data_IF_719695876848
#
_entry.id   IF_719695876848
#
_cell.length_a   1.000
_cell.length_b   1.000
_cell.length_c   1.000
_cell.angle_alpha   90.00
_cell.angle_beta   90.00
_cell.angle_gamma   90.00
#
_symmetry.space_group_name_H-M   'P 1'
#
loop_
_entity.id
_entity.type
_entity.pdbx_description
1 polymer ?
#
# COMPACT_ATOMS: atom_id res chain seq x y z
N UNK A 1 -53.40 -24.76 22.51
CA UNK A 1 -52.72 -26.60 22.62
C UNK A 1 -51.88 -27.35 21.77
N UNK A 2 -50.73 -27.03 21.84
CA UNK A 2 -49.63 -28.33 21.48
C UNK A 2 -48.29 -27.23 22.02
N UNK A 3 -47.17 -28.31 22.33
CA UNK A 3 -46.60 -28.27 23.58
C UNK A 3 -45.29 -27.94 23.20
N UNK A 4 -44.89 -27.29 25.08
CA UNK A 4 -43.47 -27.07 24.98
C UNK A 4 -42.73 -28.85 25.13
N UNK A 5 -41.45 -28.44 24.09
CA UNK A 5 -40.14 -28.96 24.51
C UNK A 5 -39.41 -28.21 23.93
N UNK A 6 -38.12 -27.59 24.36
CA UNK A 6 -37.36 -28.86 25.47
C UNK A 6 -36.22 -28.70 24.91
N UNK A 7 -35.57 -27.81 24.17
CA UNK A 7 -34.00 -27.67 23.59
C UNK A 7 -33.48 -26.28 23.72
N UNK A 8 -32.45 -25.99 24.34
CA UNK A 8 -31.96 -24.69 24.20
C UNK A 8 -30.99 -24.10 22.83
N UNK A 9 -31.63 -24.56 21.68
CA UNK A 9 -30.39 -24.10 20.83
C UNK A 9 -31.20 -22.93 19.77
N UNK A 10 -30.92 -21.69 19.54
CA UNK A 10 -31.16 -20.33 18.68
C UNK A 10 -30.33 -20.60 17.41
N UNK A 11 -31.03 -20.89 16.41
CA UNK A 11 -30.66 -20.77 15.19
C UNK A 11 -30.48 -19.62 14.58
N UNK A 12 -29.54 -19.11 13.87
CA UNK A 12 -28.93 -17.89 13.24
C UNK A 12 -29.79 -17.50 11.74
N UNK A 13 -30.35 -16.39 11.90
CA UNK A 13 -30.85 -15.98 10.43
C UNK A 13 -30.97 -14.02 10.67
N UNK A 14 -30.31 -13.41 10.11
CA UNK A 14 -30.60 -12.24 9.59
C UNK A 14 -31.15 -10.94 9.82
N UNK A 15 -30.41 -9.99 10.64
CA UNK A 15 -31.51 -8.35 10.05
C UNK A 15 -30.39 -7.86 9.94
N UNK A 16 -29.91 -7.28 9.05
CA UNK A 16 -29.09 -5.98 8.45
C UNK A 16 -29.55 -4.79 8.73
N UNK A 17 -28.94 -3.79 9.54
CA UNK A 17 -28.49 -2.65 9.18
C UNK A 17 -28.23 -1.36 10.23
N UNK A 18 -26.99 -1.52 10.70
CA UNK A 18 -26.33 -0.06 11.30
C UNK A 18 -24.61 0.22 11.10
N UNK A 19 -24.30 1.00 10.60
CA UNK A 19 -22.73 1.01 10.53
C UNK A 19 -22.46 0.99 11.98
N UNK A 20 -21.44 0.22 12.03
CA UNK A 20 -20.18 0.71 13.32
C UNK A 20 -19.65 -0.51 13.09
N UNK A 21 -18.62 0.19 12.17
CA UNK A 21 -17.07 -0.85 12.03
C UNK A 21 -16.85 -0.68 13.38
N UNK A 22 -17.00 -2.11 14.53
CA UNK A 22 -16.68 -2.69 15.34
C UNK A 22 -15.16 -3.08 14.94
N UNK A 23 -13.90 -1.99 15.33
CA UNK A 23 -12.27 -2.80 15.63
C UNK A 23 -12.64 -4.22 16.00
N UNK A 24 -12.17 -4.92 15.33
CA UNK A 24 -12.04 -6.06 15.83
C UNK A 24 -10.68 -6.01 17.01
N UNK A 25 -10.96 -6.60 18.70
CA UNK A 25 -9.82 -6.63 19.56
C UNK A 25 -8.78 -7.15 18.78
N UNK A 26 -7.44 -6.75 18.34
CA UNK A 26 -6.17 -7.59 18.24
C UNK A 26 -5.95 -7.77 19.53
N UNK A 27 -5.89 -9.12 19.11
CA UNK A 27 -5.15 -10.19 19.72
C UNK A 27 -3.78 -10.36 19.82
N UNK A 28 -3.46 -10.01 21.08
CA UNK A 28 -1.87 -9.30 21.53
C UNK A 28 -1.32 -10.77 21.15
N UNK A 29 -0.60 -11.24 20.84
CA UNK A 29 0.38 -12.59 20.79
C UNK A 29 1.67 -12.20 21.56
N UNK A 30 1.72 -12.10 22.81
CA UNK A 30 2.80 -11.83 23.36
C UNK A 30 2.00 -10.68 24.78
N UNK A 31 2.46 -11.79 26.20
CA UNK A 31 1.64 -11.12 27.37
C UNK A 31 2.14 -9.53 27.42
N UNK A 32 1.46 -8.90 27.38
CA UNK A 32 1.04 -7.24 27.43
C UNK A 32 -0.39 -7.60 27.43
N UNK A 33 -0.92 -7.61 28.74
CA UNK A 33 -2.33 -7.75 29.15
C UNK A 33 -2.49 -5.78 29.34
N UNK A 34 -2.77 -5.16 28.48
CA UNK A 34 -3.27 -3.54 28.81
C UNK A 34 -4.29 -3.41 29.54
N UNK A 35 -4.53 -3.57 30.77
CA UNK A 35 -5.71 -3.65 31.79
C UNK A 35 -5.18 -2.01 32.34
N UNK A 36 -4.31 -1.07 31.90
CA UNK A 36 -4.74 0.37 32.29
C UNK A 36 -4.76 1.20 31.35
N UNK A 37 -5.60 2.05 31.80
CA UNK A 37 -5.99 3.84 31.69
C UNK A 37 -5.47 4.29 30.17
N UNK A 38 -6.08 4.81 29.59
CA UNK A 38 -5.07 5.37 28.64
C UNK A 38 -4.13 6.35 29.26
N UNK A 39 -4.21 7.06 30.23
CA UNK A 39 -3.27 7.76 31.08
C UNK A 39 -2.08 7.45 31.23
N UNK A 40 -1.95 6.09 31.46
CA UNK A 40 -1.00 5.34 32.39
C UNK A 40 0.11 5.01 31.25
N UNK A 41 -0.84 4.73 30.28
CA UNK A 41 -0.04 4.28 28.76
C UNK A 41 0.41 5.67 28.07
N UNK A 42 -0.10 6.76 28.08
CA UNK A 42 0.75 8.05 28.02
C UNK A 42 1.91 8.52 28.52
N UNK A 43 1.98 8.01 29.85
CA UNK A 43 2.86 8.00 30.74
C UNK A 43 3.93 7.12 30.46
N UNK A 44 4.11 6.15 30.23
CA UNK A 44 4.80 5.17 29.99
C UNK A 44 5.55 5.50 29.08
N UNK A 45 4.76 6.10 28.07
CA UNK A 45 5.61 6.37 26.56
C UNK A 45 6.27 7.20 26.58
N UNK A 46 5.58 8.33 27.15
CA UNK A 46 7.08 9.94 27.62
C UNK A 46 7.98 9.42 28.67
N UNK A 47 7.98 8.06 29.20
CA UNK A 47 8.93 8.00 29.82
C UNK A 47 10.32 7.96 28.42
N UNK A 48 10.14 7.61 27.53
CA UNK A 48 11.01 7.07 26.53
C UNK A 48 12.09 5.87 26.43
N UNK A 49 10.91 4.77 26.96
CA UNK A 49 11.91 3.72 27.15
C UNK A 49 12.05 2.25 26.66
N UNK A 50 10.50 2.16 25.90
CA UNK A 50 10.41 1.15 25.12
C UNK A 50 10.08 1.39 23.78
N UNK A 51 10.95 1.12 23.06
CA UNK A 51 10.74 1.13 21.42
C UNK A 51 9.87 0.16 20.60
N UNK A 52 9.85 -1.41 21.06
CA UNK A 52 9.17 -2.23 20.77
C UNK A 52 7.61 -2.15 21.43
N UNK A 53 7.18 -1.24 22.71
CA UNK A 53 5.91 -0.89 23.18
C UNK A 53 5.61 0.38 21.54
N UNK A 54 6.32 1.16 21.48
CA UNK A 54 5.93 2.29 20.64
C UNK A 54 6.25 1.37 18.93
N UNK A 55 6.45 0.67 18.68
CA UNK A 55 6.55 -0.02 17.63
C UNK A 55 4.99 -0.67 17.59
N UNK A 56 4.62 -1.58 18.79
CA UNK A 56 3.05 -2.36 18.56
C UNK A 56 1.73 -0.86 18.80
N UNK A 57 1.95 -0.01 19.22
CA UNK A 57 1.42 1.20 19.50
C UNK A 57 0.47 1.76 17.84
N UNK A 58 2.12 1.67 17.20
CA UNK A 58 1.75 1.99 15.95
C UNK A 58 0.82 1.72 15.18
N UNK A 59 1.50 -0.10 15.26
CA UNK A 59 0.65 -0.87 14.91
C UNK A 59 -0.72 -0.96 14.70
N UNK A 60 -0.76 -0.77 15.74
CA UNK A 60 -2.51 -0.88 16.25
C UNK A 60 -3.06 0.46 15.84
N UNK A 61 -2.82 1.37 15.55
CA UNK A 61 -3.24 2.65 15.11
C UNK A 61 -3.33 2.90 13.66
N UNK A 62 -2.75 1.34 12.75
CA UNK A 62 -2.57 1.85 11.85
C UNK A 62 -3.62 1.46 11.12
N UNK A 63 -4.57 1.54 9.73
CA UNK A 63 -5.50 1.24 8.94
C UNK A 63 -5.52 0.32 7.74
N UNK A 64 -4.68 -1.11 7.68
CA UNK A 64 -4.29 -1.72 6.65
C UNK A 64 -5.04 -2.00 5.77
N UNK A 65 -5.88 -1.79 5.52
CA UNK A 65 -6.78 -2.19 3.82
C UNK A 65 -6.31 -1.90 2.67
N UNK A 66 -5.71 -3.16 2.11
CA UNK A 66 -5.28 -3.12 1.00
C UNK A 66 -5.47 -4.63 0.51
N UNK A 67 -5.76 -4.40 -0.96
CA UNK A 67 -6.22 -5.42 -2.05
C UNK A 67 -5.53 -5.19 -3.44
N UNK A 68 -5.31 -6.85 -3.86
CA UNK A 68 -4.41 -6.84 -5.35
C UNK A 68 -5.99 -6.33 -5.95
N UNK A 69 -4.87 -5.21 -7.16
CA UNK A 69 -5.33 -4.55 -8.45
C UNK A 69 -6.51 -3.57 -7.93
N UNK A 70 -6.65 -2.90 -6.40
CA UNK A 70 -7.32 -1.86 -5.98
C UNK A 70 -7.70 -0.72 -6.51
N UNK A 71 -8.68 -0.62 -6.74
CA UNK A 71 -9.31 0.12 -7.85
C UNK A 71 -8.10 0.02 -9.68
N UNK A 72 -8.74 -0.38 -10.46
CA UNK A 72 -7.79 -1.15 -11.74
C UNK A 72 -7.10 -0.14 -12.26
N UNK A 73 -7.81 1.00 -12.68
CA UNK A 73 -7.66 2.27 -13.07
C UNK A 73 -6.16 2.47 -13.17
N UNK A 74 -5.36 3.43 -11.98
CA UNK A 74 -4.59 3.17 -11.71
C UNK A 74 -3.53 2.54 -12.22
N UNK A 75 -3.36 0.68 -12.63
CA UNK A 75 -2.57 0.02 -12.80
C UNK A 75 -2.68 -0.29 -14.78
N UNK A 76 -4.23 -0.10 -15.04
CA UNK A 76 -4.36 -0.01 -16.07
C UNK A 76 -3.80 1.48 -16.85
N UNK A 77 -3.63 2.13 -16.40
CA UNK A 77 -2.53 3.94 -16.58
C UNK A 77 -1.60 3.70 -16.73
N UNK A 78 -1.06 3.23 -15.83
CA UNK A 78 0.36 2.67 -15.78
C UNK A 78 0.92 2.41 -16.87
N UNK A 79 0.10 0.88 -17.43
CA UNK A 79 0.44 0.07 -18.21
C UNK A 79 0.25 0.87 -19.31
N UNK A 80 -0.78 1.30 -19.60
CA UNK A 80 -1.29 1.53 -21.13
C UNK A 80 -0.84 3.30 -21.34
N UNK A 81 -0.07 4.29 -20.11
CA UNK A 81 0.35 5.21 -20.15
C UNK A 81 1.51 5.62 -19.88
N UNK A 82 1.62 5.62 -18.66
CA UNK A 82 2.69 5.81 -17.98
C UNK A 82 4.21 4.89 -18.26
N UNK A 83 3.88 3.81 -18.67
CA UNK A 83 4.98 2.61 -18.18
C UNK A 83 5.58 3.13 -20.33
N UNK A 84 4.88 2.93 -21.48
CA UNK A 84 5.08 3.16 -22.34
C UNK A 84 6.12 4.30 -22.80
N UNK A 85 5.41 5.48 -22.03
CA UNK A 85 6.03 7.11 -22.21
C UNK A 85 7.68 6.61 -21.31
N UNK A 86 7.66 6.16 -20.10
CA UNK A 86 9.54 5.62 -19.57
C UNK A 86 9.63 4.74 -19.99
N UNK A 87 9.43 4.01 -21.15
CA UNK A 87 10.26 3.16 -21.86
C UNK A 87 11.08 4.06 -22.84
N UNK A 88 9.88 4.76 -23.65
CA UNK A 88 10.82 4.96 -24.84
C UNK A 88 11.99 6.90 -23.98
N UNK A 89 11.48 7.53 -22.77
CA UNK A 89 12.40 8.34 -22.47
C UNK A 89 13.52 7.33 -21.67
N UNK A 90 13.43 6.46 -21.17
CA UNK A 90 14.77 5.44 -20.68
C UNK A 90 15.66 4.87 -21.55
N UNK A 91 15.06 4.59 -22.66
CA UNK A 91 15.69 3.54 -23.32
C UNK A 91 16.96 3.75 -23.73
N UNK A 92 17.97 4.89 -23.30
CA UNK A 92 19.57 4.59 -23.16
C UNK A 92 19.83 4.03 -21.74
N UNK A 93 19.43 4.50 -20.60
CA UNK A 93 19.25 3.49 -19.61
C UNK A 93 18.84 2.26 -18.95
N UNK A 94 18.03 2.12 -19.84
CA UNK A 94 17.37 0.87 -19.21
C UNK A 94 17.13 0.11 -17.93
N UNK A 95 16.71 1.55 -17.46
CA UNK A 95 16.15 1.37 -15.82
C UNK A 95 14.93 1.80 -15.29
N UNK A 96 14.22 1.47 -14.13
CA UNK A 96 13.00 2.16 -14.01
C UNK A 96 12.83 1.95 -12.45
N UNK A 97 13.02 2.69 -12.06
CA UNK A 97 12.53 2.78 -10.44
C UNK A 97 11.43 3.72 -9.84
N UNK A 98 10.62 2.24 -8.93
CA UNK A 98 9.22 2.63 -8.74
C UNK A 98 9.20 2.92 -7.19
N UNK A 99 8.61 3.79 -6.25
CA UNK A 99 8.43 3.64 -4.93
C UNK A 99 6.85 3.66 -4.66
N UNK A 100 6.40 2.31 -4.36
CA UNK A 100 5.40 1.94 -3.47
C UNK A 100 5.23 2.71 -1.90
N UNK A 101 4.84 4.18 -1.39
CA UNK A 101 4.43 4.33 -0.45
C UNK A 101 3.65 3.70 0.15
N UNK A 102 3.26 3.43 1.62
CA UNK A 102 2.29 3.04 2.51
C UNK A 102 1.91 1.54 1.70
N UNK A 103 2.96 0.81 1.19
CA UNK A 103 2.81 -0.94 0.57
C UNK A 103 1.76 -1.82 1.43
N UNK A 104 1.38 -1.71 2.65
CA UNK A 104 0.91 -2.34 3.66
C UNK A 104 1.28 -3.63 3.22
N UNK A 105 0.32 -4.52 3.44
CA UNK A 105 0.68 -6.55 3.50
C UNK A 105 0.99 -6.42 1.96
N UNK A 106 1.63 -6.00 1.11
CA UNK A 106 2.57 -6.06 0.23
C UNK A 106 0.99 -6.08 -1.30
N UNK A 107 0.02 -6.46 -1.10
CA UNK A 107 -0.78 -6.70 -2.63
C UNK A 107 -0.38 -5.50 -3.68
N UNK A 108 -0.38 -4.12 -3.31
CA UNK A 108 -0.51 -2.90 -4.69
C UNK A 108 1.55 -3.03 -5.01
N UNK A 109 2.24 -2.65 -4.29
CA UNK A 109 3.98 -3.63 -5.40
C UNK A 109 3.64 -5.37 -5.89
N UNK A 110 3.42 -5.70 -5.29
CA UNK A 110 2.84 -7.18 -6.14
C UNK A 110 2.26 -7.02 -7.45
N UNK A 111 1.11 -6.22 -7.05
CA UNK A 111 0.22 -5.50 -8.57
C UNK A 111 1.14 -5.40 -9.31
N UNK A 112 1.97 -4.15 -8.94
CA UNK A 112 3.02 -3.64 -10.11
C UNK A 112 3.67 -4.42 -10.80
N UNK A 113 4.54 -5.55 -9.77
CA UNK A 113 5.68 -6.29 -10.18
C UNK A 113 4.82 -7.23 -11.31
N UNK A 114 3.39 -7.73 -11.12
CA UNK A 114 2.79 -8.72 -11.74
C UNK A 114 2.95 -7.58 -13.52
N UNK A 115 1.95 -6.64 -12.90
CA UNK A 115 2.28 -5.56 -14.54
C UNK A 115 3.11 -5.34 -15.56
N UNK A 116 4.23 -5.15 -14.40
CA UNK A 116 5.48 -4.78 -15.15
C UNK A 116 6.63 -6.62 -15.73
N UNK A 117 5.37 -7.81 -15.36
CA UNK A 117 5.77 -9.46 -15.80
C UNK A 117 5.02 -10.02 -17.20
N UNK A 118 3.70 -8.92 -16.98
CA UNK A 118 3.19 -9.14 -18.30
C UNK A 118 3.26 -8.61 -19.55
N UNK A 119 4.23 -7.57 -18.96
CA UNK A 119 4.87 -6.39 -20.09
C UNK A 119 6.58 -6.76 -20.28
N UNK A 120 7.20 -8.18 -19.78
CA UNK A 120 9.01 -7.57 -19.80
C UNK A 120 9.05 -8.24 -21.43
N UNK A 121 8.59 -8.52 -22.59
CA UNK A 121 8.78 -7.91 -23.54
C UNK A 121 9.18 -6.75 -24.11
N UNK A 122 8.77 -6.19 -23.53
CA UNK A 122 9.41 -4.76 -23.86
C UNK A 122 10.35 -4.21 -22.71
N UNK A 123 10.22 -4.84 -21.99
CA UNK A 123 11.25 -4.79 -20.19
C UNK A 123 12.61 -5.05 -20.66
N UNK A 124 13.06 -6.14 -22.22
CA UNK A 124 14.06 -7.30 -22.43
C UNK A 124 15.32 -6.47 -21.88
N UNK A 125 16.17 -6.59 -20.83
CA UNK A 125 17.76 -6.35 -20.34
C UNK A 125 17.24 -5.05 -19.96
N UNK A 126 15.83 -4.72 -19.15
CA UNK A 126 15.58 -3.24 -17.91
C UNK A 126 15.95 -3.88 -16.84
N UNK A 127 16.69 -3.10 -15.95
CA UNK A 127 17.04 -3.14 -14.59
C UNK A 127 15.87 -2.17 -13.83
N UNK A 128 14.43 -3.18 -13.37
CA UNK A 128 14.12 -2.46 -12.57
C UNK A 128 13.55 -2.95 -11.20
N UNK A 129 13.42 -1.82 -10.40
CA UNK A 129 13.58 -1.95 -8.95
C UNK A 129 12.11 -1.39 -8.63
N UNK A 130 11.67 -2.07 -7.59
CA UNK A 130 10.18 -1.77 -7.05
C UNK A 130 10.48 -1.52 -5.42
N UNK A 131 10.93 -0.39 -5.08
CA UNK A 131 10.77 -0.20 -3.36
C UNK A 131 9.57 0.49 -2.91
N UNK A 132 9.29 -0.93 -1.43
CA UNK A 132 8.22 -0.66 -1.01
C UNK A 132 8.17 -0.78 0.06
N UNK A 133 7.27 0.55 0.92
CA UNK A 133 7.64 1.33 2.08
C UNK A 133 6.44 1.18 2.70
N UNK A 134 6.40 0.82 4.69
CA UNK A 134 5.35 1.05 5.37
C UNK A 134 5.97 1.68 6.40
N UNK A 135 5.19 1.96 7.76
CA UNK A 135 5.59 2.70 8.83
C UNK A 135 5.30 1.46 9.72
N UNK A 136 4.55 0.32 9.13
CA UNK A 136 4.05 -0.99 10.05
C UNK A 136 5.18 -2.22 9.39
N UNK A 137 5.86 -2.69 10.89
CA UNK A 137 6.72 -3.64 10.66
C UNK A 137 6.09 -4.80 9.82
N UNK A 138 4.49 -5.99 10.82
CA UNK A 138 3.91 -6.45 10.89
C UNK A 138 3.64 -6.71 9.29
N UNK A 139 3.15 -5.60 9.02
CA UNK A 139 2.50 -5.84 7.35
C UNK A 139 3.97 -5.94 6.40
N UNK A 140 4.97 -5.44 6.75
CA UNK A 140 6.03 -5.65 5.72
C UNK A 140 6.55 -7.28 6.16
N UNK A 141 6.45 -7.68 7.19
CA UNK A 141 7.09 -9.07 7.17
C UNK A 141 5.74 -9.73 6.22
N UNK A 142 4.50 -9.45 6.76
CA UNK A 142 3.24 -10.42 5.74
C UNK A 142 3.79 -10.10 4.29
N UNK A 143 3.97 -8.94 3.65
CA UNK A 143 4.54 -8.47 2.37
C UNK A 143 5.59 -9.54 2.10
N UNK A 144 6.77 -9.73 2.96
CA UNK A 144 7.76 -10.67 2.83
C UNK A 144 7.90 -11.54 2.06
N UNK A 145 6.70 -12.13 3.45
CA UNK A 145 6.24 -13.61 3.51
C UNK A 145 5.51 -14.03 2.16
N UNK A 146 4.75 -12.73 1.63
CA UNK A 146 4.30 -13.19 0.51
C UNK A 146 3.12 -14.36 0.52
N UNK A 147 2.57 -14.96 1.73
CA UNK A 147 1.62 -15.78 1.59
C UNK A 147 -0.23 -14.93 2.14
N UNK A 148 -0.88 -15.42 1.92
CA UNK A 148 -2.36 -14.67 1.35
C UNK A 148 -2.70 -15.78 1.63
N UNK A 149 -4.42 -15.04 2.08
CA UNK A 149 -5.59 -16.47 2.15
C UNK A 149 -6.20 -16.48 1.03
N UNK A 150 -7.37 -17.30 1.15
CA UNK A 150 -8.36 -17.56 -0.31
C UNK A 150 -8.67 -16.41 -0.21
N UNK A 151 -9.36 -15.47 0.45
CA UNK A 151 -10.16 -14.06 0.37
C UNK A 151 -9.26 -12.90 -0.21
N UNK A 152 -8.01 -13.14 0.37
CA UNK A 152 -7.31 -11.98 0.11
C UNK A 152 -6.82 -12.17 -1.97
N UNK A 153 -6.06 -13.04 -1.85
CA UNK A 153 -6.33 -13.79 -3.55
C UNK A 153 -7.93 -13.23 -4.40
N UNK A 154 -8.35 -13.93 -3.54
CA UNK A 154 -10.11 -13.18 -5.02
C UNK A 154 -10.71 -11.99 -4.69
N UNK A 155 -10.18 -11.00 -3.89
CA UNK A 155 -10.17 -10.01 -3.63
C UNK A 155 -9.80 -9.17 -5.01
N UNK A 156 -9.88 -8.68 -5.71
CA UNK A 156 -9.43 -8.00 -7.09
C UNK A 156 -8.60 -8.52 -8.00
N UNK A 157 -7.77 -9.72 -7.51
CA UNK A 157 -6.97 -10.56 -8.36
C UNK A 157 -7.91 -10.82 -10.08
N UNK A 158 -6.89 -10.61 -10.70
CA UNK A 158 -7.89 -11.37 -12.06
C UNK A 158 -7.30 -12.40 -11.97
N UNK A 159 -8.39 -13.77 -12.40
CA UNK A 159 -8.05 -15.24 -12.25
C UNK A 159 -6.61 -16.08 -13.01
N UNK A 160 -6.25 -15.30 -14.21
CA UNK A 160 -5.58 -15.35 -14.79
C UNK A 160 -4.03 -15.00 -14.24
N UNK A 161 -4.23 -14.35 -13.56
CA UNK A 161 -2.72 -13.59 -12.55
C UNK A 161 -2.76 -14.59 -11.77
N UNK A 162 -3.63 -15.11 -11.00
CA UNK A 162 -3.76 -16.19 -9.32
C UNK A 162 -2.89 -16.82 -10.14
N UNK A 163 -3.48 -17.94 -10.99
CA UNK A 163 -3.26 -18.97 -11.86
C UNK A 163 -1.77 -19.27 -12.03
N UNK A 164 -1.08 -17.99 -12.38
CA UNK A 164 -0.15 -17.62 -13.17
C UNK A 164 1.25 -17.54 -12.01
N UNK A 165 0.92 -16.98 -10.89
CA UNK A 165 1.83 -15.95 -10.13
C UNK A 165 1.76 -16.34 -8.68
N UNK A 166 0.51 -17.37 -8.36
CA UNK A 166 0.21 -18.08 -7.13
C UNK A 166 0.35 -19.61 -7.09
N UNK A 167 1.12 -19.61 -6.52
CA UNK A 167 0.89 -21.20 -5.77
C UNK A 167 0.04 -21.80 -4.65
N UNK A 168 -0.68 -22.72 -4.59
CA UNK A 168 -1.48 -22.65 -3.58
C UNK A 168 -0.76 -23.74 -2.61
N UNK A 169 -0.32 -23.16 -1.31
CA UNK A 169 0.35 -24.39 -0.27
C UNK A 169 -0.30 -24.21 0.90
N UNK A 170 -0.86 -25.52 0.88
CA UNK A 170 -2.36 -25.46 1.86
C UNK A 170 -3.81 -25.25 1.65
N UNK A 171 -3.50 -24.46 3.30
CA UNK A 171 -5.39 -23.16 3.19
C UNK A 171 -4.41 -22.00 2.18
N UNK A 172 -3.25 -21.46 2.25
CA UNK A 172 -2.74 -20.75 1.84
C UNK A 172 -1.93 -20.08 -0.06
N UNK A 173 -1.72 -19.60 -0.19
CA UNK A 173 -1.37 -18.98 -1.47
C UNK A 173 -0.17 -18.17 -1.27
N UNK A 174 0.97 -18.40 -1.96
CA UNK A 174 2.13 -18.23 -1.97
C UNK A 174 2.41 -17.35 -3.65
N UNK A 175 2.92 -15.94 -3.22
CA UNK A 175 2.87 -15.70 -4.76
C UNK A 175 4.61 -16.02 -4.97
N UNK A 176 4.46 -16.00 -6.16
CA UNK A 176 5.51 -16.97 -7.12
C UNK A 176 7.09 -15.94 -6.50
N UNK A 177 7.93 -16.49 -6.38
CA UNK A 177 9.43 -15.83 -5.85
C UNK A 177 9.89 -15.25 -6.90
N UNK A 178 9.84 -14.75 -8.45
CA UNK A 178 10.17 -13.78 -9.30
C UNK A 178 10.02 -12.66 -9.14
N UNK A 179 8.20 -12.73 -8.71
CA UNK A 179 7.83 -11.52 -8.30
C UNK A 179 8.54 -11.00 -7.42
N UNK A 180 8.36 -11.77 -5.95
CA UNK A 180 9.14 -11.47 -4.55
C UNK A 180 10.81 -10.80 -5.10
N UNK A 181 11.45 -10.99 -5.61
CA UNK A 181 12.93 -10.81 -6.01
C UNK A 181 12.43 -9.30 -6.41
N UNK A 182 11.63 -8.78 -7.10
CA UNK A 182 11.28 -7.54 -7.93
C UNK A 182 11.40 -6.11 -6.56
N UNK A 183 10.44 -6.61 -5.89
CA UNK A 183 10.30 -5.65 -4.57
C UNK A 183 11.54 -5.78 -3.32
N UNK A 184 11.68 -4.45 -2.94
CA UNK A 184 12.66 -4.12 -1.99
C UNK A 184 12.06 -3.90 -0.44
N UNK A 185 11.47 -4.09 0.52
CA UNK A 185 10.41 -4.05 0.99
C UNK A 185 11.35 -3.61 2.35
N UNK A 186 11.03 -2.02 2.81
CA UNK A 186 11.81 -1.30 3.97
C UNK A 186 10.25 -0.33 4.90
N UNK A 187 11.08 -0.82 6.50
CA UNK A 187 10.51 0.14 7.02
C UNK A 187 10.48 1.84 6.65
N UNK A 188 9.65 2.72 6.30
CA UNK A 188 9.72 3.84 6.06
C UNK A 188 8.39 4.60 6.72
N UNK A 189 8.75 5.72 7.49
CA UNK A 189 7.74 6.64 7.81
C UNK A 189 7.84 7.84 6.95
N UNK A 190 6.31 8.35 6.53
CA UNK A 190 6.36 8.95 5.44
C UNK A 190 6.59 10.47 5.66
N UNK A 191 6.16 10.93 7.18
CA UNK A 191 6.90 12.27 7.72
C UNK A 191 8.07 12.33 7.72
N UNK A 192 9.06 11.45 7.52
CA UNK A 192 10.83 12.00 7.12
C UNK A 192 11.26 12.30 6.19
N UNK A 193 12.36 12.46 6.07
CA UNK A 193 13.13 12.65 4.57
C UNK A 193 13.30 11.72 4.09
N UNK A 194 12.60 11.33 2.39
CA UNK A 194 13.36 10.03 1.86
C UNK A 194 14.06 10.03 0.86
N UNK A 195 14.75 11.03 0.88
CA UNK A 195 16.33 11.25 0.15
C UNK A 195 16.87 9.98 0.55
N UNK A 196 16.91 9.07 1.53
CA UNK A 196 18.28 8.26 1.29
C UNK A 196 17.27 6.66 0.51
N UNK A 197 16.14 7.21 0.09
CA UNK A 197 15.68 6.16 -0.38
C UNK A 197 15.77 6.39 -1.81
N UNK A 198 16.64 7.47 -2.64
CA UNK A 198 16.83 7.62 -3.79
C UNK A 198 16.02 8.51 -4.58
N UNK A 199 15.88 8.58 -6.18
CA UNK A 199 15.10 8.76 -6.92
C UNK A 199 14.46 7.95 -7.68
N UNK A 200 12.73 8.21 -7.82
CA UNK A 200 12.04 7.28 -8.31
C UNK A 200 11.42 7.63 -9.97
N UNK A 201 11.30 6.61 -10.99
CA UNK A 201 10.66 7.29 -12.15
C UNK A 201 8.80 7.41 -12.08
N UNK A 202 8.74 6.98 -11.42
CA UNK A 202 7.00 6.57 -10.22
C UNK A 202 6.55 6.63 -8.99
N UNK A 203 6.23 7.24 -8.48
CA UNK A 203 5.17 6.92 -7.04
C UNK A 203 4.17 6.62 -7.12
N UNK A 204 3.95 5.56 -6.38
CA UNK A 204 2.51 5.12 -6.18
C UNK A 204 2.48 5.21 -4.58
N UNK A 205 1.48 6.40 -3.84
CA UNK A 205 1.26 7.01 -2.72
C UNK A 205 -0.50 6.99 -2.92
N UNK A 206 -0.74 5.69 -2.42
CA UNK A 206 -2.19 5.57 -2.22
C UNK A 206 -2.61 5.73 -1.17
N UNK A 207 -3.98 5.81 -1.06
CA UNK A 207 -5.01 5.87 0.41
C UNK A 207 -4.25 5.90 1.59
N UNK A 208 -3.62 6.56 1.75
CA UNK A 208 -2.49 6.96 2.81
C UNK A 208 -2.59 8.40 3.40
N UNK A 209 -2.72 9.17 2.22
CA UNK A 209 -2.68 10.87 2.47
C UNK A 209 -4.11 10.99 3.56
N UNK A 210 -4.73 10.38 3.33
CA UNK A 210 -5.86 10.63 3.93
C UNK A 210 -5.96 10.42 5.30
N UNK A 211 -5.40 10.21 5.83
CA UNK A 211 -4.97 10.20 7.37
C UNK A 211 -4.11 11.16 7.73
N UNK A 212 -3.49 12.42 7.17
CA UNK A 212 -3.11 13.11 7.07
C UNK A 212 -4.08 14.79 7.22
N UNK A 213 -3.27 15.79 7.86
CA UNK A 213 -4.10 17.03 7.62
C UNK A 213 -3.40 18.04 6.48
N UNK A 214 -3.68 19.08 6.28
CA UNK A 214 -3.52 19.59 4.92
C UNK A 214 -2.51 19.67 5.05
N UNK A 215 -1.66 20.07 5.81
CA UNK A 215 -0.33 21.16 5.80
C UNK A 215 0.86 19.78 5.91
N UNK A 216 0.24 18.68 6.37
CA UNK A 216 1.49 17.13 6.32
C UNK A 216 1.32 16.61 4.78
N UNK A 217 0.08 16.72 4.51
CA UNK A 217 -0.26 16.61 2.87
C UNK A 217 0.64 16.95 2.07
N UNK A 218 0.87 18.22 2.13
CA UNK A 218 1.17 19.72 1.49
C UNK A 218 3.05 18.97 1.47
N UNK A 219 3.88 18.72 2.59
CA UNK A 219 4.77 18.30 3.02
C UNK A 219 5.51 16.79 2.39
N UNK A 220 4.34 15.54 2.54
CA UNK A 220 4.54 14.66 2.09
C UNK A 220 4.87 14.66 0.24
N UNK A 221 3.90 15.38 -0.11
CA UNK A 221 3.95 15.55 -1.61
C UNK A 221 5.49 16.20 -2.37
N UNK A 222 5.14 17.35 -1.29
CA UNK A 222 6.71 18.47 -1.75
C UNK A 222 7.89 17.34 -2.14
N UNK A 223 8.53 16.43 -0.94
CA UNK A 223 9.35 16.17 -0.85
C UNK A 223 9.19 14.87 -1.76
N UNK A 224 8.01 14.06 -2.16
CA UNK A 224 7.72 13.14 -3.45
C UNK A 224 8.20 13.93 -4.74
N UNK A 225 7.76 15.02 -4.60
CA UNK A 225 8.23 15.71 -6.03
C UNK A 225 9.66 16.18 -5.94
N UNK A 226 10.76 16.30 -4.78
CA UNK A 226 12.02 16.11 -4.89
C UNK A 226 13.02 15.08 -5.35
N UNK A 227 12.25 13.85 -4.98
CA UNK A 227 12.64 12.27 -5.75
C UNK A 227 12.50 12.19 -7.40
N UNK A 228 11.34 12.99 -8.00
CA UNK A 228 11.11 12.80 -9.22
C UNK A 228 11.15 13.29 -10.24
N UNK A 229 12.14 12.62 -11.62
CA UNK A 229 12.34 13.32 -12.71
C UNK A 229 11.09 14.08 -13.73
N UNK A 230 11.62 15.26 -14.09
CA UNK A 230 10.51 16.25 -14.64
C UNK A 230 9.60 15.59 -15.12
N UNK A 231 9.53 14.16 -16.00
CA UNK A 231 9.01 13.24 -16.93
C UNK A 231 8.40 12.40 -15.71
N UNK A 232 8.86 12.31 -14.01
CA UNK A 232 8.13 11.52 -13.25
C UNK A 232 6.45 11.18 -13.01
N UNK A 233 5.90 10.77 -12.48
CA UNK A 233 4.56 10.62 -12.45
C UNK A 233 4.45 10.13 -10.78
N UNK A 234 3.32 10.63 -10.27
CA UNK A 234 2.32 10.15 -8.60
C UNK A 234 0.89 9.82 -9.21
N UNK A 235 1.40 8.54 -8.42
CA UNK A 235 -0.15 8.40 -8.36
C UNK A 235 -0.76 8.00 -7.19
N UNK A 236 -2.01 8.80 -7.03
CA UNK A 236 -2.99 8.93 -5.66
C UNK A 236 -3.87 8.11 -5.52
N UNK A 237 -5.04 8.07 -4.47
CA UNK A 237 -5.75 7.25 -4.14
C UNK A 237 -7.38 7.79 -5.00
N UNK A 238 -8.62 7.30 -5.09
CA UNK A 238 -9.60 7.80 -5.54
C UNK A 238 -9.79 8.85 -4.71
N UNK A 239 -9.78 8.84 -3.53
CA UNK A 239 -10.42 9.93 -2.91
C UNK A 239 -9.37 11.54 -2.19
N UNK A 240 -8.08 11.37 -3.10
CA UNK A 240 -6.68 12.00 -2.57
C UNK A 240 -6.55 12.72 -4.38
N UNK A 241 -6.19 14.54 -3.54
CA UNK A 241 -6.07 14.99 -4.61
C UNK A 241 -4.52 15.92 -4.21
N UNK A 242 -4.20 16.45 -5.46
CA UNK A 242 -3.03 17.50 -5.13
C UNK A 242 -3.55 19.05 -4.92
N UNK A 243 -5.09 19.63 -5.47
CA UNK A 243 -5.22 20.60 -5.95
C UNK A 243 -5.39 21.35 -4.47
N UNK A 244 -5.41 22.50 -4.27
CA UNK A 244 -5.06 23.10 -2.98
C UNK A 244 -4.43 22.30 -1.71
N UNK A 245 -3.42 21.56 -2.46
CA UNK A 245 -2.39 20.82 -1.13
C UNK A 245 -1.14 21.54 -1.45
N UNK A 246 -0.52 21.31 -2.87
CA UNK A 246 0.67 21.81 -3.56
C UNK A 246 0.40 21.95 -4.68
N UNK A 247 1.60 22.87 -5.44
CA UNK A 247 1.73 23.80 -6.44
C UNK A 247 2.44 22.57 -7.58
N UNK A 248 3.30 21.64 -6.46
CA UNK A 248 4.53 20.99 -7.74
C UNK A 248 3.78 19.72 -8.76
N UNK A 249 2.66 19.86 -8.33
CA UNK A 249 2.24 18.61 -9.31
C UNK A 249 0.96 19.05 -9.78
N UNK A 250 0.67 18.51 -10.83
CA UNK A 250 -1.05 19.36 -11.55
C UNK A 250 -1.55 17.74 -12.51
N UNK A 251 -2.52 17.65 -12.27
CA UNK A 251 -3.52 16.14 -12.57
C UNK A 251 -3.03 15.94 -14.17
N UNK A 252 -2.76 15.13 -14.84
CA UNK A 252 -2.83 14.61 -16.16
C UNK A 252 -4.33 14.34 -16.72
N UNK A 253 -4.41 15.30 -17.51
CA UNK A 253 -5.58 15.34 -18.52
C UNK A 253 -6.18 14.25 -19.12
N UNK A 254 -7.87 13.95 -18.37
CA UNK A 254 -8.42 12.94 -18.58
C UNK A 254 -7.48 11.48 -17.80
N UNK A 255 -6.68 11.39 -17.03
CA UNK A 255 -6.28 10.19 -16.44
C UNK A 255 -6.35 10.40 -14.98
N UNK A 256 -7.60 10.24 -14.39
CA UNK A 256 -7.92 10.25 -12.75
C UNK A 256 -6.97 9.86 -12.01
N UNK A 257 -6.32 10.19 -10.75
CA UNK A 257 -5.35 9.62 -9.97
C UNK A 257 -4.02 9.79 -10.26
N UNK A 258 -3.26 10.54 -11.60
CA UNK A 258 -1.85 10.64 -12.27
C UNK A 258 -2.36 12.05 -11.75
N UNK A 259 -0.61 12.15 -11.50
CA UNK A 259 -0.15 13.55 -10.99
C UNK A 259 1.25 13.59 -12.09
N UNK A 260 1.68 14.52 -12.85
CA UNK A 260 3.22 15.03 -13.23
C UNK A 260 3.53 16.24 -12.33
N UNK A 261 5.00 16.45 -13.20
CA UNK A 261 5.57 17.74 -12.00
C UNK A 261 5.25 19.31 -12.82
N UNK A 262 4.77 20.15 -12.18
CA UNK A 262 4.19 21.04 -12.21
C UNK A 262 5.51 21.96 -13.11
N UNK A 263 5.29 22.42 -14.31
CA UNK A 263 6.76 23.17 -14.81
C UNK A 263 7.43 24.29 -14.50
N UNK A 264 6.21 24.72 -12.89
CA UNK A 264 6.78 25.80 -12.21
C UNK A 264 8.25 25.48 -11.62
N UNK A 265 8.91 24.24 -11.63
CA UNK A 265 10.27 24.27 -11.24
C UNK A 265 11.47 23.87 -12.59
N UNK A 266 11.21 24.10 -13.36
CA UNK A 266 12.16 24.29 -14.49
C UNK A 266 13.37 25.44 -14.75
N UNK A 267 13.18 26.32 -13.66
CA UNK A 267 14.07 27.40 -13.87
C UNK A 267 15.48 27.13 -12.36
#
# INVERSE_FOLDING_TARGET
>A
NFPRSGDGRMEYRDVRRLGHTTQKPAVVSGQVKLTSPLEELVAVIRKGSDEALLTEITDAMTTNESYFFRDATPFELFEQHTLPALIESRAHKKSLRIWCAAASTGQEPYTIAMVLKENAHKLKDWRIEIVATDISGEVLEKAKAGLYSQFEVQRGLPIQMLVKYFTQVGEMWQIDSSLKAMVDYRFFNLLEDPGKLGRFDVVFCRNVLIYFDQETKGKVLDRIAGLLPPDGAVYLGAAETVIGVTGNFRPVKGKRGIYELSSTQAA
#
